data_IF_929177861334
#
_entry.id   IF_929177861334
#
_cell.length_a   1.000
_cell.length_b   1.000
_cell.length_c   1.000
_cell.angle_alpha   90.00
_cell.angle_beta   90.00
_cell.angle_gamma   90.00
#
_symmetry.space_group_name_H-M   'P 1'
#
loop_
_entity.id
_entity.type
_entity.pdbx_description
1 polymer ?
#
# COMPACT_ATOMS: atom_id res chain seq x y z
N UNK A 1 -38.80 3.79 5.53
CA UNK A 1 -37.52 3.90 5.50
C UNK A 1 -36.31 3.69 4.43
N UNK A 2 -35.72 5.00 3.92
CA UNK A 2 -35.31 4.84 2.46
C UNK A 2 -33.89 3.90 2.87
N UNK A 3 -33.74 3.04 1.63
CA UNK A 3 -32.54 1.96 1.75
C UNK A 3 -31.25 2.58 1.82
N UNK A 4 -30.79 3.01 2.70
CA UNK A 4 -29.30 3.31 3.41
C UNK A 4 -28.14 3.36 2.01
N UNK A 5 -28.01 3.96 1.27
CA UNK A 5 -26.78 3.96 0.06
C UNK A 5 -25.79 4.21 0.56
N UNK A 6 -24.68 3.06 0.55
CA UNK A 6 -23.51 2.98 1.00
C UNK A 6 -22.78 2.79 -0.43
N UNK A 7 -21.34 3.59 -0.34
CA UNK A 7 -20.25 2.97 -0.76
C UNK A 7 -19.32 2.44 -0.27
N UNK A 8 -18.61 1.49 -0.83
CA UNK A 8 -17.64 0.37 0.34
C UNK A 8 -16.59 0.57 -0.34
N UNK A 9 -15.37 1.15 0.51
CA UNK A 9 -14.34 1.91 -0.30
C UNK A 9 -12.75 1.11 0.35
N UNK A 10 -11.91 -0.05 -0.18
CA UNK A 10 -10.91 -1.15 0.50
C UNK A 10 -9.88 0.03 0.84
N UNK A 11 -9.53 -0.14 2.06
CA UNK A 11 -7.87 0.39 2.48
C UNK A 11 -6.82 -0.59 2.12
N UNK A 12 -6.32 -0.20 0.99
CA UNK A 12 -5.30 -0.82 0.00
C UNK A 12 -3.86 -0.13 0.77
N UNK A 13 -2.86 -1.19 0.54
CA UNK A 13 -1.66 -0.60 0.54
C UNK A 13 -0.71 0.55 0.14
N UNK A 14 0.06 1.18 0.79
CA UNK A 14 1.20 2.34 0.40
C UNK A 14 1.55 1.92 -1.51
N UNK A 15 1.86 0.67 -1.41
CA UNK A 15 2.61 0.15 -2.34
C UNK A 15 1.52 0.94 -3.85
N UNK A 16 0.32 0.06 -3.14
CA UNK A 16 -0.59 0.23 -4.40
C UNK A 16 -1.44 1.54 -4.45
N UNK A 17 -1.53 2.45 -3.75
CA UNK A 17 -1.17 3.80 -3.61
C UNK A 17 0.05 4.77 -4.39
N UNK A 18 0.49 4.47 -4.78
CA UNK A 18 2.25 4.60 -4.77
C UNK A 18 2.42 5.49 -6.16
N UNK A 19 2.57 6.90 -6.02
CA UNK A 19 2.84 7.33 -7.60
C UNK A 19 3.96 6.86 -8.39
N UNK A 20 4.48 6.91 -9.63
CA UNK A 20 5.67 7.21 -10.17
C UNK A 20 6.45 7.43 -9.06
N UNK A 21 7.37 6.96 -9.20
CA UNK A 21 9.17 7.40 -8.23
C UNK A 21 9.84 6.68 -9.39
N UNK A 22 10.90 7.70 -9.96
CA UNK A 22 11.67 7.24 -11.56
C UNK A 22 13.07 7.05 -10.09
N UNK A 23 14.16 6.40 -10.73
CA UNK A 23 15.77 6.17 -10.54
C UNK A 23 16.05 6.15 -11.87
N UNK A 24 17.47 6.72 -11.68
CA UNK A 24 18.40 7.11 -12.47
C UNK A 24 19.15 5.31 -13.24
N UNK A 25 19.88 4.99 -14.25
CA UNK A 25 20.12 4.33 -15.03
C UNK A 25 21.08 4.38 -16.25
N UNK A 26 21.64 3.90 -16.72
CA UNK A 26 22.75 3.80 -17.34
C UNK A 26 21.98 2.95 -18.53
N UNK A 27 21.98 3.45 -20.15
CA UNK A 27 20.97 2.76 -21.07
C UNK A 27 22.86 2.70 -22.28
N UNK A 28 22.83 1.26 -23.00
CA UNK A 28 23.37 1.40 -24.10
C UNK A 28 22.44 1.09 -25.42
N UNK A 29 22.58 1.67 -26.83
CA UNK A 29 21.51 1.10 -27.95
C UNK A 29 22.95 -0.13 -28.48
N UNK A 30 22.03 -0.76 -28.87
CA UNK A 30 22.19 -2.67 -29.34
C UNK A 30 22.26 -2.64 -31.18
N UNK A 31 23.18 -2.65 -31.36
CA UNK A 31 23.57 -2.40 -33.11
C UNK A 31 23.46 -3.64 -33.92
N UNK A 32 24.01 -4.65 -32.89
CA UNK A 32 23.63 -5.72 -33.89
C UNK A 32 22.41 -7.25 -33.09
N UNK A 33 20.89 -6.75 -33.76
CA UNK A 33 20.02 -7.69 -33.25
C UNK A 33 20.17 -8.74 -33.09
N UNK A 34 21.46 -9.38 -33.81
CA UNK A 34 21.65 -10.98 -33.55
C UNK A 34 22.36 -11.34 -31.82
N UNK A 35 22.94 -10.04 -32.24
CA UNK A 35 23.83 -10.42 -30.61
C UNK A 35 23.16 -10.53 -29.32
N UNK A 36 21.56 -10.05 -29.18
CA UNK A 36 20.98 -9.96 -28.13
C UNK A 36 21.21 -10.75 -27.09
N UNK A 37 21.28 -12.02 -27.20
CA UNK A 37 21.11 -13.15 -26.79
C UNK A 37 22.76 -13.21 -26.20
N UNK A 38 23.40 -13.42 -26.92
CA UNK A 38 25.48 -13.15 -26.20
C UNK A 38 25.18 -12.02 -24.98
N UNK A 39 24.62 -10.52 -25.53
CA UNK A 39 24.45 -9.87 -24.62
C UNK A 39 23.84 -9.88 -23.63
N UNK A 40 22.87 -10.95 -23.45
CA UNK A 40 21.64 -10.92 -22.40
C UNK A 40 22.51 -12.07 -21.73
N UNK A 41 23.44 -13.03 -21.91
CA UNK A 41 24.25 -13.71 -21.19
C UNK A 41 25.45 -13.47 -20.24
N UNK A 42 25.72 -12.13 -20.88
CA UNK A 42 26.76 -11.69 -20.46
C UNK A 42 26.44 -10.62 -19.59
N UNK A 43 25.44 -10.02 -19.32
CA UNK A 43 25.02 -9.11 -18.29
C UNK A 43 24.13 -9.83 -17.62
N UNK A 44 24.08 -11.23 -17.10
CA UNK A 44 23.25 -12.41 -16.93
C UNK A 44 22.06 -11.54 -15.47
N UNK A 45 22.57 -11.02 -14.65
CA UNK A 45 20.99 -10.11 -13.78
C UNK A 45 21.27 -8.96 -14.51
N UNK A 46 19.65 -8.20 -13.53
CA UNK A 46 19.47 -6.89 -13.72
C UNK A 46 20.74 -6.03 -12.97
N UNK A 47 20.84 -4.90 -12.64
CA UNK A 47 21.27 -3.97 -11.43
C UNK A 47 19.90 -4.21 -10.00
N UNK A 48 20.47 -4.60 -8.93
CA UNK A 48 19.88 -5.35 -7.52
C UNK A 48 19.13 -3.99 -7.56
N UNK A 49 17.69 -4.39 -7.44
CA UNK A 49 16.01 -3.59 -6.65
C UNK A 49 15.50 -3.16 -8.84
N UNK A 50 16.07 -3.86 -9.64
CA UNK A 50 15.41 -3.45 -10.94
C UNK A 50 15.12 -4.41 -11.69
N UNK A 51 14.88 -5.67 -10.88
CA UNK A 51 14.40 -7.14 -11.40
C UNK A 51 12.94 -6.77 -12.28
N UNK A 52 12.15 -5.90 -11.86
CA UNK A 52 10.76 -5.77 -12.14
C UNK A 52 10.89 -5.05 -13.47
N UNK A 53 12.00 -4.41 -14.06
CA UNK A 53 12.14 -4.40 -15.50
C UNK A 53 12.29 -5.00 -16.54
N UNK A 54 11.86 -4.76 -17.76
CA UNK A 54 12.38 -5.61 -18.40
C UNK A 54 13.65 -5.19 -19.17
N UNK A 55 14.72 -5.91 -19.24
CA UNK A 55 16.22 -5.67 -19.54
C UNK A 55 16.20 -4.31 -20.99
N UNK A 56 15.65 -4.98 -21.72
CA UNK A 56 15.55 -4.20 -23.54
C UNK A 56 14.39 -3.61 -23.40
N UNK A 57 14.61 -2.35 -24.21
CA UNK A 57 13.24 -1.75 -24.47
C UNK A 57 13.37 -1.47 -26.43
N UNK A 58 12.39 -1.64 -27.52
CA UNK A 58 12.25 -1.01 -28.51
C UNK A 58 11.95 0.80 -27.91
N UNK A 59 12.55 1.82 -28.90
CA UNK A 59 12.59 3.24 -28.74
C UNK A 59 12.95 3.49 -29.38
N UNK A 60 12.13 4.21 -31.14
CA UNK A 60 12.43 4.87 -32.19
C UNK A 60 13.24 4.09 -32.98
N UNK A 61 12.87 2.51 -33.23
CA UNK A 61 13.23 1.65 -33.78
C UNK A 61 14.77 1.25 -33.42
N UNK A 62 14.90 1.46 -32.65
CA UNK A 62 16.15 0.89 -32.04
C UNK A 62 16.03 0.59 -30.89
N UNK A 63 17.20 -0.73 -30.46
CA UNK A 63 16.77 -1.43 -29.10
C UNK A 63 17.47 -0.74 -27.75
N UNK A 64 17.49 -0.90 -27.22
CA UNK A 64 18.32 -0.45 -25.84
C UNK A 64 17.89 -1.25 -24.33
N UNK A 65 19.52 -1.47 -23.95
CA UNK A 65 19.68 -2.37 -22.77
C UNK A 65 20.06 -1.39 -21.39
N UNK A 66 19.52 -2.00 -20.78
CA UNK A 66 19.81 -1.66 -19.05
C UNK A 66 21.18 -1.88 -18.62
N UNK A 67 22.27 -1.44 -18.37
CA UNK A 67 23.25 -1.75 -18.36
C UNK A 67 23.75 -1.71 -16.87
N UNK A 68 23.55 -0.60 -16.12
CA UNK A 68 23.39 -0.81 -14.37
C UNK A 68 23.21 0.63 -14.14
N UNK A 69 22.39 0.30 -12.68
CA UNK A 69 22.17 1.51 -11.59
C UNK A 69 23.00 2.44 -11.50
N UNK A 70 22.88 3.80 -10.85
CA UNK A 70 23.94 4.70 -10.79
C UNK A 70 23.45 4.62 -9.52
N UNK A 71 24.82 5.37 -8.31
CA UNK A 71 24.88 4.88 -6.90
C UNK A 71 24.46 6.23 -6.30
N UNK A 72 23.75 6.24 -5.50
CA UNK A 72 23.19 7.53 -4.69
C UNK A 72 24.13 8.82 -4.54
N UNK A 73 25.32 8.14 -4.53
CA UNK A 73 26.63 9.38 -4.06
C UNK A 73 26.84 10.40 -5.33
N UNK A 74 26.18 9.28 -6.68
CA UNK A 74 26.59 9.97 -8.05
C UNK A 74 25.53 10.78 -8.14
N UNK A 75 24.33 10.69 -7.99
CA UNK A 75 23.00 11.54 -8.15
C UNK A 75 22.89 12.76 -7.96
N UNK A 76 23.76 13.39 -7.75
CA UNK A 76 24.48 15.39 -7.29
C UNK A 76 25.11 15.06 -8.71
N UNK A 77 25.38 14.27 -9.38
CA UNK A 77 26.97 14.52 -10.59
C UNK A 77 26.15 14.79 -12.12
N UNK A 78 26.87 15.66 -12.73
CA UNK A 78 26.33 16.02 -13.88
C UNK A 78 26.56 14.56 -14.69
N UNK A 79 25.41 14.73 -16.06
CA UNK A 79 25.46 13.34 -16.61
C UNK A 79 26.48 12.93 -17.08
N UNK A 80 27.70 13.76 -17.92
CA UNK A 80 28.43 13.90 -18.63
C UNK A 80 29.92 13.48 -17.87
N UNK A 81 30.30 13.79 -15.99
CA UNK A 81 31.04 13.35 -15.60
C UNK A 81 30.08 11.70 -14.81
N UNK A 82 29.42 11.29 -14.89
CA UNK A 82 29.02 10.08 -14.34
C UNK A 82 29.51 8.97 -15.31
N UNK A 83 29.03 9.44 -16.96
CA UNK A 83 29.16 8.57 -18.08
C UNK A 83 31.07 8.56 -18.18
N UNK A 84 31.59 9.54 -17.72
CA UNK A 84 32.77 9.58 -18.14
C UNK A 84 33.71 8.37 -17.36
N UNK A 85 33.50 9.22 -16.01
CA UNK A 85 33.72 8.29 -14.91
C UNK A 85 33.14 6.49 -14.93
N UNK A 86 32.25 6.19 -15.46
CA UNK A 86 31.73 4.87 -15.80
C UNK A 86 32.82 4.47 -17.01
N UNK A 87 32.97 5.12 -18.04
CA UNK A 87 34.01 4.75 -19.18
C UNK A 87 35.34 4.58 -18.84
N UNK A 88 35.91 5.62 -17.63
CA UNK A 88 37.05 4.85 -17.98
C UNK A 88 37.60 4.10 -16.22
N UNK A 89 36.25 3.35 -15.65
CA UNK A 89 36.47 2.50 -14.95
C UNK A 89 36.61 1.15 -15.13
N UNK A 90 38.15 0.63 -15.18
CA UNK A 90 38.97 -0.60 -15.72
C UNK A 90 38.12 -1.78 -15.62
N UNK A 91 37.41 -2.12 -14.60
CA UNK A 91 36.42 -3.30 -14.75
C UNK A 91 35.09 -2.74 -15.97
N UNK A 92 34.59 -1.46 -16.31
CA UNK A 92 33.44 -1.70 -16.91
C UNK A 92 34.17 -1.29 -18.48
N UNK A 93 35.91 -1.27 -18.82
CA UNK A 93 36.32 -1.09 -19.82
C UNK A 93 36.28 -2.64 -20.40
N UNK A 94 36.83 -3.52 -19.54
CA UNK A 94 36.91 -4.94 -20.25
C UNK A 94 34.74 -5.90 -19.96
N UNK A 95 34.30 -5.06 -19.69
CA UNK A 95 32.83 -5.43 -19.89
C UNK A 95 32.61 -4.89 -21.33
N UNK A 96 32.74 -3.37 -21.52
CA UNK A 96 32.75 -2.87 -22.34
C UNK A 96 33.20 -3.47 -24.07
N UNK A 97 34.36 -4.08 -23.69
CA UNK A 97 34.72 -4.85 -24.76
C UNK A 97 34.54 -5.96 -24.62
N UNK A 98 34.05 -6.70 -24.11
CA UNK A 98 33.28 -8.20 -24.26
C UNK A 98 32.06 -8.21 -24.72
N UNK A 99 30.99 -7.01 -24.33
CA UNK A 99 29.66 -6.55 -25.27
C UNK A 99 30.27 -6.21 -27.21
N UNK A 100 30.78 -7.13 -27.27
CA UNK A 100 30.26 -6.69 -28.72
C UNK A 100 28.79 -7.11 -29.61
N UNK A 101 28.33 -5.53 -29.70
CA UNK A 101 27.50 -5.03 -30.39
C UNK A 101 26.63 -4.12 -29.11
N UNK A 102 27.33 -3.59 -28.85
CA UNK A 102 26.58 -1.82 -27.59
C UNK A 102 27.34 -0.94 -28.50
N UNK A 103 26.92 -0.12 -29.02
CA UNK A 103 27.42 1.48 -29.31
C UNK A 103 27.64 2.08 -28.13
N UNK A 104 28.67 2.34 -28.04
CA UNK A 104 29.54 3.18 -26.93
C UNK A 104 29.21 4.68 -26.54
N UNK A 105 29.20 4.90 -27.56
CA UNK A 105 28.73 6.32 -28.23
C UNK A 105 26.80 6.99 -27.43
N UNK A 106 26.66 6.06 -27.91
CA UNK A 106 25.09 5.73 -27.51
C UNK A 106 24.73 5.41 -26.02
N UNK A 107 25.73 5.39 -25.15
CA UNK A 107 25.20 5.89 -23.95
C UNK A 107 25.19 6.66 -23.38
N UNK A 108 23.89 6.36 -22.62
CA UNK A 108 23.12 7.78 -21.80
C UNK A 108 22.74 7.15 -20.70
N UNK A 109 22.40 8.38 -19.91
CA UNK A 109 21.20 8.00 -18.28
C UNK A 109 20.18 7.85 -18.57
N UNK A 110 19.19 7.74 -18.62
CA UNK A 110 17.20 7.53 -18.08
C UNK A 110 17.19 7.20 -17.00
N UNK A 111 15.43 8.00 -17.06
CA UNK A 111 14.81 7.65 -15.28
C UNK A 111 14.22 6.29 -15.89
N UNK A 112 14.49 5.29 -14.85
CA UNK A 112 13.38 4.54 -15.35
C UNK A 112 12.42 4.32 -13.94
N UNK A 113 11.26 3.47 -13.72
CA UNK A 113 10.73 3.07 -12.47
C UNK A 113 11.31 2.38 -11.59
N UNK A 114 11.56 3.17 -10.32
CA UNK A 114 12.10 2.49 -9.14
C UNK A 114 11.50 1.59 -8.79
N UNK A 115 10.48 0.99 -8.57
CA UNK A 115 9.46 -0.05 -8.24
C UNK A 115 8.77 -0.24 -9.05
N UNK A 116 8.26 -1.72 -9.06
CA UNK A 116 7.13 -1.93 -9.79
C UNK A 116 5.77 -1.75 -9.52
N UNK A 117 5.23 -1.35 -10.68
CA UNK A 117 3.06 -1.35 -10.47
C UNK A 117 3.10 -2.57 -10.12
N UNK A 118 2.27 -2.19 -9.08
CA UNK A 118 1.20 -3.10 -8.72
C UNK A 118 -0.48 -3.21 -8.94
N UNK A 119 -0.56 -2.81 -9.33
CA UNK A 119 -1.77 -2.78 -9.95
C UNK A 119 -1.95 -2.10 -11.59
N UNK A 120 -3.11 -2.20 -12.02
CA UNK A 120 -3.13 -2.24 -13.58
C UNK A 120 -3.06 -0.41 -14.02
N UNK A 121 -3.39 0.39 -12.92
CA UNK A 121 -3.62 1.54 -13.37
C UNK A 121 -1.69 2.15 -12.93
N UNK A 122 -1.11 2.02 -12.09
CA UNK A 122 -0.03 2.36 -11.94
C UNK A 122 1.04 1.41 -13.14
N UNK A 123 0.85 -0.06 -13.97
CA UNK A 123 1.08 -0.41 -15.10
C UNK A 123 1.28 0.42 -16.01
N UNK A 124 -0.18 0.77 -16.51
CA UNK A 124 -0.24 1.93 -17.46
C UNK A 124 0.71 2.74 -17.39
N UNK A 125 0.83 3.44 -16.46
CA UNK A 125 1.52 4.76 -16.11
C UNK A 125 3.24 4.27 -16.42
N UNK A 126 3.41 3.25 -15.35
CA UNK A 126 5.03 2.94 -15.28
C UNK A 126 6.06 2.37 -16.58
N UNK A 127 5.19 1.57 -17.18
CA UNK A 127 5.27 0.99 -18.62
C UNK A 127 5.73 1.71 -19.86
N UNK A 128 5.04 2.94 -19.66
CA UNK A 128 5.55 4.22 -20.62
C UNK A 128 6.50 4.61 -20.49
N UNK A 129 7.27 4.79 -19.09
CA UNK A 129 8.69 4.92 -19.35
C UNK A 129 9.91 3.94 -19.20
N UNK A 130 9.75 2.91 -18.80
CA UNK A 130 10.29 1.78 -19.10
C UNK A 130 9.38 0.27 -19.55
N UNK A 131 9.47 -0.49 -19.94
CA UNK A 131 8.75 -2.04 -20.15
C UNK A 131 8.71 -2.70 -18.83
N UNK A 132 8.02 -2.46 -18.08
CA UNK A 132 8.53 -3.35 -16.73
C UNK A 132 7.59 -4.79 -16.33
N UNK A 133 7.40 -5.69 -15.54
CA UNK A 133 6.24 -6.45 -14.91
C UNK A 133 5.32 -6.10 -14.33
N UNK A 134 4.36 -6.60 -13.86
CA UNK A 134 3.29 -6.34 -13.29
C UNK A 134 3.29 -7.44 -12.13
N UNK A 135 3.39 -6.74 -10.80
CA UNK A 135 4.02 -7.62 -9.50
C UNK A 135 2.99 -7.18 -8.54
N UNK A 136 1.64 -8.10 -8.79
CA UNK A 136 0.47 -7.77 -7.77
C UNK A 136 1.18 -7.43 -6.23
N UNK A 137 0.27 -7.32 -4.89
CA UNK A 137 0.26 -6.77 -3.75
C UNK A 137 0.64 -8.25 -3.22
N UNK A 138 0.70 -8.89 -2.41
CA UNK A 138 1.08 -10.07 -1.72
C UNK A 138 -0.38 -10.26 -0.81
N UNK A 139 -1.05 -9.55 -0.30
CA UNK A 139 -1.69 -8.81 0.51
C UNK A 139 -2.89 -8.20 -0.20
N UNK A 140 -4.09 -8.96 -1.25
CA UNK A 140 -4.91 -7.24 -1.83
C UNK A 140 -6.08 -7.16 -0.95
N UNK A 141 -6.32 -6.31 -0.74
CA UNK A 141 -8.12 -6.02 0.13
C UNK A 141 -8.63 -6.66 -0.94
N UNK A 142 -9.37 -7.83 -0.79
CA UNK A 142 -10.75 -8.01 -1.41
C UNK A 142 -12.07 -7.07 -1.35
N UNK A 143 -12.69 -7.29 -2.67
CA UNK A 143 -13.77 -6.59 -2.77
C UNK A 143 -15.16 -7.14 -1.73
N UNK A 144 -16.05 -6.34 -1.30
CA UNK A 144 -17.49 -6.72 -0.56
C UNK A 144 -18.25 -7.65 -1.41
N UNK A 145 -18.43 -8.61 -1.01
CA UNK A 145 -19.76 -9.03 -2.42
C UNK A 145 -21.34 -8.68 -2.09
N UNK A 146 -21.74 -8.70 -2.97
CA UNK A 146 -22.99 -7.86 -3.22
C UNK A 146 -24.15 -8.68 -1.56
N UNK A 147 -23.65 -9.73 -1.64
CA UNK A 147 -24.28 -10.80 -0.19
C UNK A 147 -24.53 -9.99 1.28
N UNK A 148 -23.19 -9.62 1.47
CA UNK A 148 -22.38 -9.02 2.58
C UNK A 148 -22.95 -7.23 2.82
N UNK A 149 -23.70 -6.94 1.98
CA UNK A 149 -23.78 -5.37 2.00
C UNK A 149 -24.60 -5.13 3.04
N UNK A 150 -25.57 -6.04 3.04
CA UNK A 150 -27.21 -5.94 4.01
C UNK A 150 -26.53 -6.08 5.46
N UNK A 151 -25.46 -7.11 5.92
CA UNK A 151 -24.92 -6.92 6.88
C UNK A 151 -24.08 -5.99 7.31
N UNK A 152 -23.33 -5.30 6.36
CA UNK A 152 -22.50 -3.90 6.58
C UNK A 152 -23.70 -2.90 6.81
N UNK A 153 -25.12 -2.73 6.16
CA UNK A 153 -25.50 -1.74 6.32
C UNK A 153 -26.66 -2.15 7.41
N UNK A 154 -26.92 -3.03 7.95
CA UNK A 154 -27.50 -3.51 8.96
C UNK A 154 -26.35 -3.31 10.61
N UNK A 155 -25.46 -3.74 10.79
CA UNK A 155 -24.51 -3.19 11.66
C UNK A 155 -24.09 -1.81 12.11
N UNK A 156 -24.16 -0.86 10.73
CA UNK A 156 -23.80 0.66 10.73
C UNK A 156 -25.27 1.19 10.98
N UNK A 157 -26.47 0.56 10.73
CA UNK A 157 -27.85 1.29 11.60
C UNK A 157 -28.12 0.69 12.97
N UNK A 158 -27.43 -0.51 13.15
CA UNK A 158 -27.15 -0.55 14.84
C UNK A 158 -26.29 -0.26 15.99
N UNK A 159 -25.50 0.40 14.86
CA UNK A 159 -24.09 1.51 14.86
C UNK A 159 -24.76 2.78 15.39
N UNK A 160 -25.50 3.53 14.62
CA UNK A 160 -26.22 4.61 14.98
C UNK A 160 -27.99 4.58 15.35
N UNK A 161 -28.74 3.43 15.78
CA UNK A 161 -29.73 3.47 16.39
C UNK A 161 -29.55 4.05 18.06
N UNK A 162 -28.37 3.41 18.19
CA UNK A 162 -27.94 3.66 19.55
C UNK A 162 -27.43 5.21 19.94
N UNK A 163 -27.57 6.37 18.91
CA UNK A 163 -26.82 7.35 18.63
C UNK A 163 -27.95 8.77 18.84
N UNK A 164 -28.80 9.03 18.77
CA UNK A 164 -29.65 10.36 18.62
C UNK A 164 -28.97 11.24 18.48
N UNK A 165 -27.88 11.19 17.20
CA UNK A 165 -26.55 11.67 16.72
C UNK A 165 -26.77 12.01 15.05
N UNK A 166 -27.73 13.93 15.38
CA UNK A 166 -28.00 14.08 14.39
C UNK A 166 -26.26 14.19 13.16
N UNK A 167 -26.30 13.40 12.06
CA UNK A 167 -25.05 13.38 11.30
C UNK A 167 -24.81 14.76 10.48
N UNK A 168 -24.75 16.09 11.61
CA UNK A 168 -24.53 17.24 11.04
C UNK A 168 -23.76 18.17 11.95
N UNK A 169 -22.48 17.57 12.76
CA UNK A 169 -21.68 18.36 13.23
C UNK A 169 -20.47 18.07 12.90
N UNK A 170 -19.83 18.79 11.81
CA UNK A 170 -17.96 19.01 11.86
C UNK A 170 -17.69 20.02 12.30
N UNK A 171 -17.29 19.77 13.71
CA UNK A 171 -16.54 20.55 14.93
C UNK A 171 -14.98 20.34 14.37
N UNK A 172 -14.45 20.96 13.87
CA UNK A 172 -12.90 21.36 13.16
C UNK A 172 -11.88 21.15 14.41
N UNK A 173 -12.17 21.40 15.59
CA UNK A 173 -11.13 21.66 16.60
C UNK A 173 -11.01 21.12 17.52
N UNK A 174 -11.41 19.42 17.91
CA UNK A 174 -11.26 18.88 18.79
C UNK A 174 -10.31 17.27 18.73
N UNK A 175 -9.16 17.48 19.22
CA UNK A 175 -8.11 16.84 18.87
C UNK A 175 -8.99 15.35 19.48
N UNK A 176 -9.27 14.16 18.77
CA UNK A 176 -10.14 13.41 18.92
C UNK A 176 -11.59 13.21 19.18
N UNK A 177 -11.86 12.11 17.70
CA UNK A 177 -13.50 12.43 17.94
C UNK A 177 -14.30 11.94 19.40
N UNK A 178 -14.53 12.69 20.19
CA UNK A 178 -15.07 12.57 21.14
C UNK A 178 -16.21 11.88 21.17
N UNK A 179 -17.15 11.30 20.21
CA UNK A 179 -18.45 10.81 19.64
C UNK A 179 -17.84 9.50 19.21
N UNK A 180 -16.78 8.92 19.13
CA UNK A 180 -16.69 7.29 18.67
C UNK A 180 -17.35 6.32 18.89
N UNK A 181 -17.83 5.72 18.24
CA UNK A 181 -18.36 4.12 18.63
C UNK A 181 -17.81 3.11 17.90
N UNK A 182 -17.90 1.93 18.47
CA UNK A 182 -17.63 0.99 17.97
C UNK A 182 -18.07 -0.17 18.36
N UNK A 183 -18.65 -1.20 17.22
CA UNK A 183 -19.32 -2.32 17.45
C UNK A 183 -18.51 -3.45 16.89
N UNK A 184 -18.29 -4.72 17.81
CA UNK A 184 -17.44 -5.53 17.10
C UNK A 184 -19.06 -7.02 16.96
N UNK A 185 -18.34 -7.26 16.35
CA UNK A 185 -19.12 -8.73 15.43
C UNK A 185 -18.32 -9.82 15.58
N UNK A 186 -18.61 -11.27 16.01
CA UNK A 186 -18.06 -12.66 16.33
C UNK A 186 -18.03 -12.82 14.17
N UNK A 187 -17.32 -14.16 14.10
CA UNK A 187 -17.27 -15.01 12.81
C UNK A 187 -18.70 -15.34 12.58
N UNK A 188 -20.14 -15.13 13.22
CA UNK A 188 -21.02 -16.00 13.16
C UNK A 188 -22.19 -14.62 12.77
N UNK A 189 -21.55 -13.37 12.94
CA UNK A 189 -22.01 -12.22 12.43
C UNK A 189 -23.03 -11.60 13.69
N UNK A 190 -22.85 -12.46 14.80
CA UNK A 190 -23.54 -11.74 16.03
C UNK A 190 -22.45 -11.25 16.81
N UNK A 191 -23.82 -9.58 17.28
CA UNK A 191 -22.96 -8.76 18.28
C UNK A 191 -22.26 -9.15 19.88
N UNK A 192 -21.39 -8.67 19.64
CA UNK A 192 -20.60 -9.17 21.30
C UNK A 192 -20.82 -7.92 21.84
N UNK A 193 -20.76 -6.61 21.60
CA UNK A 193 -20.61 -5.74 21.85
C UNK A 193 -20.41 -4.44 21.09
N UNK A 194 -21.12 -3.64 21.75
CA UNK A 194 -21.37 -1.85 21.52
C UNK A 194 -20.52 -1.05 22.51
N UNK A 195 -19.66 -0.38 22.20
CA UNK A 195 -18.95 0.58 23.27
C UNK A 195 -18.56 1.64 22.71
N UNK A 196 -19.06 2.95 23.18
CA UNK A 196 -18.12 4.45 23.04
C UNK A 196 -16.75 4.80 24.04
N UNK A 197 -16.67 5.66 23.12
CA UNK A 197 -15.42 6.77 23.68
C UNK A 197 -15.80 7.36 25.10
N UNK A 198 -15.13 6.36 26.11
CA UNK A 198 -15.00 7.37 27.19
C UNK A 198 -14.19 8.05 28.11
N UNK A 199 -12.83 8.19 27.77
CA UNK A 199 -11.82 9.22 27.85
C UNK A 199 -11.87 10.16 28.81
N UNK A 200 -13.19 11.06 28.10
CA UNK A 200 -13.41 11.97 29.27
C UNK A 200 -14.30 11.81 30.56
N UNK A 201 -15.29 10.83 29.90
CA UNK A 201 -16.36 10.59 31.58
C UNK A 201 -15.25 9.85 32.68
N UNK A 202 -14.53 8.63 32.46
CA UNK A 202 -13.32 8.65 32.91
C UNK A 202 -12.01 8.86 33.48
N UNK A 203 -12.17 9.76 32.80
CA UNK A 203 -10.36 11.03 32.87
C UNK A 203 -9.42 10.00 32.09
N UNK A 204 -8.84 8.95 31.29
CA UNK A 204 -8.60 7.79 31.17
C UNK A 204 -8.25 7.50 29.86
N UNK A 205 -6.63 8.64 29.29
CA UNK A 205 -6.59 8.60 27.72
C UNK A 205 -6.40 7.43 26.91
N UNK A 206 -6.51 5.73 27.80
CA UNK A 206 -6.51 5.10 26.37
C UNK A 206 -8.04 4.31 26.48
N UNK A 207 -8.97 5.11 26.92
CA UNK A 207 -10.80 4.14 27.10
C UNK A 207 -11.13 4.94 25.61
N UNK A 208 -10.58 4.85 24.37
CA UNK A 208 -11.16 4.89 23.15
C UNK A 208 -12.27 3.37 22.67
N UNK A 209 -13.38 4.25 21.93
CA UNK A 209 -14.06 3.25 21.60
C UNK A 209 -13.80 1.91 21.09
N UNK A 210 -13.35 1.51 20.17
CA UNK A 210 -12.63 0.53 20.33
C UNK A 210 -11.71 -0.45 20.91
N UNK A 211 -11.12 0.40 21.74
CA UNK A 211 -10.49 -0.26 22.39
C UNK A 211 -11.22 -0.40 23.87
N UNK A 212 -12.17 -0.08 24.10
CA UNK A 212 -13.55 -0.66 25.44
C UNK A 212 -14.28 -1.76 24.46
N UNK A 213 -14.17 -1.28 23.51
CA UNK A 213 -15.54 -2.72 22.33
C UNK A 213 -14.22 -4.17 22.90
N UNK A 214 -13.06 -3.95 22.45
CA UNK A 214 -12.16 -5.45 22.34
C UNK A 214 -12.16 -5.71 23.95
N UNK A 215 -12.12 -4.74 25.09
CA UNK A 215 -12.30 -5.02 26.53
C UNK A 215 -13.35 -5.54 27.06
N UNK A 216 -14.64 -5.79 26.28
CA UNK A 216 -15.42 -6.09 26.70
C UNK A 216 -15.95 -6.99 25.90
N UNK A 217 -15.14 -7.77 25.02
CA UNK A 217 -15.52 -8.85 24.66
C UNK A 217 -15.68 -10.34 25.54
N UNK A 218 -16.80 -11.05 25.64
CA UNK A 218 -16.54 -12.08 26.59
C UNK A 218 -15.63 -13.37 26.00
N UNK A 219 -14.03 -13.28 26.15
CA UNK A 219 -13.19 -14.09 25.85
C UNK A 219 -13.62 -14.97 27.09
N UNK A 220 -13.40 -16.37 26.48
CA UNK A 220 -13.22 -17.61 27.32
C UNK A 220 -11.97 -17.57 27.21
N UNK A 221 -11.50 -18.55 28.69
CA UNK A 221 -9.95 -19.10 28.48
C UNK A 221 -9.26 -19.90 27.47
N UNK A 222 -10.07 -20.22 26.47
CA UNK A 222 -9.83 -21.13 25.29
C UNK A 222 -9.75 -20.01 23.84
N UNK A 223 -10.19 -19.21 24.21
CA UNK A 223 -10.37 -18.22 22.70
C UNK A 223 -10.22 -16.46 22.77
N UNK A 224 -8.37 -16.18 23.15
CA UNK A 224 -8.08 -15.33 23.62
C UNK A 224 -7.91 -14.06 22.03
N UNK A 225 -8.24 -15.24 20.68
CA UNK A 225 -7.97 -13.84 20.16
C UNK A 225 -9.42 -13.89 18.89
N UNK A 226 -9.42 -12.65 18.49
CA UNK A 226 -10.66 -12.15 17.68
C UNK A 226 -10.42 -12.89 15.95
N UNK A 227 -10.33 -13.95 15.98
CA UNK A 227 -9.65 -14.37 14.50
C UNK A 227 -10.91 -14.37 13.81
N UNK A 228 -11.48 -13.57 13.19
CA UNK A 228 -13.16 -13.92 11.87
C UNK A 228 -13.79 -12.84 12.54
N UNK A 229 -13.74 -12.08 13.51
CA UNK A 229 -14.61 -11.08 13.70
C UNK A 229 -14.27 -9.77 12.93
N UNK A 230 -15.12 -9.09 13.41
CA UNK A 230 -15.46 -7.50 12.32
C UNK A 230 -15.50 -6.67 13.18
N UNK A 231 -15.35 -5.34 13.21
CA UNK A 231 -14.91 -3.86 13.47
C UNK A 231 -15.93 -3.41 12.93
N UNK A 232 -16.74 -2.89 13.06
CA UNK A 232 -17.75 -1.51 13.10
C UNK A 232 -17.46 -0.71 14.26
N UNK A 233 -16.78 0.56 13.31
CA UNK A 233 -16.87 1.90 13.96
C UNK A 233 -17.11 3.24 13.36
N UNK A 234 -17.27 4.65 13.79
CA UNK A 234 -17.71 5.80 13.24
C UNK A 234 -16.47 6.05 12.69
N UNK A 235 -15.55 5.96 13.50
CA UNK A 235 -13.92 6.96 13.30
C UNK A 235 -12.45 6.01 12.89
N UNK A 236 -12.05 5.79 12.20
CA UNK A 236 -10.83 5.18 11.71
C UNK A 236 -10.01 5.26 13.30
N UNK A 237 -10.13 3.76 13.34
CA UNK A 237 -8.87 4.10 15.13
C UNK A 237 -7.51 4.65 14.87
N UNK A 238 -6.96 5.37 15.72
CA UNK A 238 -5.66 6.17 16.23
C UNK A 238 -4.72 4.67 16.06
N UNK A 239 -3.26 4.72 15.79
CA UNK A 239 -2.50 3.60 15.64
C UNK A 239 -2.21 2.78 16.73
N UNK A 240 -2.43 3.29 18.47
CA UNK A 240 -2.83 2.49 19.09
C UNK A 240 -4.26 1.21 19.38
N UNK A 241 -5.40 1.83 19.09
CA UNK A 241 -6.22 1.17 18.80
C UNK A 241 -6.51 0.13 17.65
N UNK A 242 -5.95 0.38 16.57
CA UNK A 242 -5.02 -0.09 15.26
C UNK A 242 -4.26 -1.35 15.82
N UNK A 243 -2.88 -1.11 16.30
CA UNK A 243 -2.38 -2.26 17.03
C UNK A 243 -2.82 -2.76 17.74
N UNK A 244 -3.42 -2.78 18.91
CA UNK A 244 -4.87 -3.65 19.87
C UNK A 244 -5.33 -4.38 18.72
N UNK A 245 -5.79 -3.98 17.98
CA UNK A 245 -6.63 -4.81 16.43
C UNK A 245 -5.69 -5.92 16.15
N UNK A 246 -5.04 -5.68 15.80
CA UNK A 246 -3.73 -5.71 15.05
C UNK A 246 -3.46 -7.29 16.07
N UNK A 247 -2.91 -7.18 17.25
CA UNK A 247 -2.55 -8.46 18.33
C UNK A 247 -3.70 -9.25 18.72
N UNK A 248 -5.00 -8.75 18.98
CA UNK A 248 -6.53 -9.25 18.60
C UNK A 248 -6.33 -10.65 17.49
N UNK A 249 -5.65 -10.28 16.72
CA UNK A 249 -6.04 -11.19 15.38
C UNK A 249 -7.22 -10.73 14.88
N UNK A 250 -8.02 -9.41 14.08
CA UNK A 250 -9.35 -8.83 13.74
C UNK A 250 -8.94 -9.61 12.58
N UNK A 251 -10.45 -9.62 11.97
CA UNK A 251 -10.34 -9.99 10.46
C UNK A 251 -10.86 -8.89 9.38
N UNK A 252 -11.79 -8.08 10.12
CA UNK A 252 -11.75 -6.78 9.20
C UNK A 252 -12.49 -5.86 10.22
N UNK A 253 -12.08 -4.67 9.89
CA UNK A 253 -13.08 -3.39 10.16
C UNK A 253 -12.97 -2.49 9.07
N UNK A 254 -14.62 -2.14 9.30
CA UNK A 254 -15.36 -1.05 8.35
C UNK A 254 -15.51 0.12 9.34
N UNK A 255 -15.04 1.40 8.81
CA UNK A 255 -14.99 2.56 9.18
C UNK A 255 -15.44 3.59 8.48
N UNK A 256 -16.21 4.89 9.18
CA UNK A 256 -16.83 5.59 8.17
C UNK A 256 -15.58 6.86 8.08
N UNK A 257 -15.63 7.66 9.00
CA UNK A 257 -14.63 9.19 8.85
C UNK A 257 -13.16 8.69 8.89
N UNK A 258 -12.32 8.81 8.41
CA UNK A 258 -11.19 8.76 8.07
C UNK A 258 -10.42 9.68 9.44
N UNK A 259 -9.54 9.76 10.43
CA UNK A 259 -8.76 9.91 11.13
C UNK A 259 -7.93 10.95 10.58
N UNK A 260 -7.95 12.31 10.89
CA UNK A 260 -7.24 13.22 9.92
C UNK A 260 -6.01 13.28 10.08
N UNK A 261 -5.27 12.88 11.78
CA UNK A 261 -3.83 13.00 11.59
C UNK A 261 -2.86 11.65 12.16
N UNK A 262 -3.43 10.98 12.41
CA UNK A 262 -2.99 9.68 13.46
C UNK A 262 -4.00 8.26 12.96
N UNK A 263 -4.55 8.09 11.65
CA UNK A 263 -5.34 7.60 11.20
C UNK A 263 -4.25 5.73 11.20
N UNK A 264 -4.95 4.53 11.52
CA UNK A 264 -3.80 3.39 11.99
C UNK A 264 -3.77 3.00 10.18
N UNK A 265 -4.88 3.18 9.52
CA UNK A 265 -4.98 2.27 8.36
C UNK A 265 -4.50 2.95 7.39
N UNK A 266 -5.49 4.78 6.84
CA UNK A 266 -5.12 5.40 5.86
C UNK A 266 -3.89 6.26 5.99
N UNK A 267 -3.29 6.58 7.01
CA UNK A 267 -2.11 7.43 6.98
C UNK A 267 -0.80 6.08 7.16
N UNK A 268 -1.19 5.28 8.30
CA UNK A 268 -0.06 4.03 8.61
C UNK A 268 0.08 2.98 7.59
N UNK A 269 -0.95 2.51 6.74
CA UNK A 269 -1.24 1.65 6.49
C UNK A 269 -0.92 -0.27 7.75
N UNK A 270 -1.19 0.09 8.83
CA UNK A 270 -1.17 -0.57 9.73
C UNK A 270 -1.35 -2.28 9.12
N UNK A 271 -2.81 -2.15 8.78
CA UNK A 271 -2.96 -3.01 8.62
C UNK A 271 -2.76 -4.33 7.42
N UNK A 272 -1.60 -3.66 6.41
CA UNK A 272 -1.01 -3.71 5.33
C UNK A 272 0.58 -4.12 5.51
N UNK A 273 1.18 -3.40 6.76
CA UNK A 273 2.45 -3.48 7.12
C UNK A 273 3.28 -4.70 6.63
N UNK A 274 4.23 -4.67 6.14
CA UNK A 274 4.75 -6.64 5.49
C UNK A 274 5.45 -6.35 6.81
N UNK A 275 6.17 -5.97 7.45
CA UNK A 275 6.62 -5.84 8.61
C UNK A 275 6.29 -6.83 10.10
N UNK A 276 4.56 -6.55 9.99
CA UNK A 276 3.81 -7.10 10.97
C UNK A 276 3.14 -8.73 10.44
N UNK A 277 3.03 -9.24 11.40
CA UNK A 277 2.65 -11.10 11.60
C UNK A 277 1.33 -10.59 11.13
N UNK A 278 0.73 -10.19 10.90
CA UNK A 278 -0.79 -10.03 11.13
C UNK A 278 -1.40 -9.00 10.09
N UNK A 279 -2.52 -9.53 9.26
CA UNK A 279 -3.09 -8.59 8.07
C UNK A 279 -4.65 -8.67 8.30
N UNK A 280 -5.08 -7.47 7.90
CA UNK A 280 -6.35 -8.03 7.98
C UNK A 280 -7.18 -6.59 7.09
N UNK A 281 -8.37 -6.51 6.65
CA UNK A 281 -8.84 -6.43 5.73
C UNK A 281 -9.65 -4.90 6.02
N UNK A 282 -9.39 -3.75 5.74
CA UNK A 282 -10.12 -2.56 6.37
C UNK A 282 -10.64 -1.91 4.97
N UNK A 283 -12.21 -1.27 5.74
CA UNK A 283 -12.97 -0.63 3.97
C UNK A 283 -13.11 0.63 5.21
N UNK A 284 -13.25 1.82 4.18
CA UNK A 284 -14.13 2.66 4.62
C UNK A 284 -15.67 2.86 4.19
N UNK A 285 -16.44 2.98 4.65
CA UNK A 285 -17.78 3.39 4.26
C UNK A 285 -18.44 4.89 4.03
N UNK A 286 -18.97 5.29 2.91
CA UNK A 286 -19.12 6.39 2.79
C UNK A 286 -20.93 6.55 2.67
N UNK A 287 -21.55 6.98 3.38
CA UNK A 287 -23.07 7.19 2.88
C UNK A 287 -23.20 8.39 1.79
N UNK A 288 -24.33 7.73 0.78
CA UNK A 288 -24.89 8.52 -0.13
C UNK A 288 -26.37 8.68 -0.32
#
# INVERSE_FOLDING_TARGET
>A
MEELKIEIIPIISEEETRELIKERCIVGRIIEKKMTGKIMKEIQELPVGMNHLKRIRRYEGELEIIICKIKQEEENKKEEEIINEWKIKENNIQMIQKLEGIDINSIKIIEVPKYAPVNKEQYKVFSKVWPCNLLPPSLPTPNIEYEEINYIKEMFNKLNINQNIETQTINEELKCDKRCIALVCNCNKIIETIQKDTTIKSNHPLLHAPFNALQSIPLNHKKYLCTGFDLFTTHEPCLMCGMALLHSRFGRVFFIHQHKTNGAFTIHHLNKKKQLNHHFNVYQIKFI
#
